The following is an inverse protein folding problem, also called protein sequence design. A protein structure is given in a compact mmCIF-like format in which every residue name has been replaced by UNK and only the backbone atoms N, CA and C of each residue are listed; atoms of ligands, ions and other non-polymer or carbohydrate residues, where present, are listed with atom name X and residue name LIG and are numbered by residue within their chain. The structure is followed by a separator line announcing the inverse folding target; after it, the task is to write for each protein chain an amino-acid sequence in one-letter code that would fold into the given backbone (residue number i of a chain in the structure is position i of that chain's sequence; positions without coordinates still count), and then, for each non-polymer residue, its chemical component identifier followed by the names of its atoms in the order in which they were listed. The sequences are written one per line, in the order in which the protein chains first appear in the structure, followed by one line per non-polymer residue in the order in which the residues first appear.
data_IF_438395487626
#
_entry.id   IF_438395487626
#
_cell.length_a   1.000
_cell.length_b   1.000
_cell.length_c   1.000
_cell.angle_alpha   90.00
_cell.angle_beta   90.00
_cell.angle_gamma   90.00
#
_symmetry.space_group_name_H-M   'P 1'
#
loop_
_entity.id
_entity.type
_entity.pdbx_description
1 polymer ?
#
# COMPACT_ATOMS: atom_id res chain seq x y z
N UNK A 1 -11.69 10.70 -19.02
CA UNK A 1 -10.32 11.16 -19.34
C UNK A 1 -9.38 10.91 -17.78
N UNK A 2 -8.80 9.96 -17.65
CA UNK A 2 -7.70 10.19 -16.37
C UNK A 2 -6.54 11.23 -16.31
N UNK A 3 -6.57 12.03 -15.28
CA UNK A 3 -5.77 13.10 -15.24
C UNK A 3 -4.34 12.17 -14.69
N UNK A 4 -4.21 11.44 -13.91
CA UNK A 4 -3.28 10.28 -13.33
C UNK A 4 -3.27 8.96 -13.93
N UNK A 5 -2.25 8.21 -14.17
CA UNK A 5 -2.25 6.98 -14.52
C UNK A 5 -1.18 6.86 -13.28
N UNK A 6 -1.94 5.28 -13.10
CA UNK A 6 -0.96 4.69 -12.14
C UNK A 6 -0.74 3.23 -12.75
N UNK A 7 0.65 2.65 -12.62
CA UNK A 7 0.99 1.18 -13.31
C UNK A 7 1.54 0.75 -12.35
N UNK A 8 0.76 -0.69 -11.68
CA UNK A 8 0.73 -0.97 -10.78
C UNK A 8 0.09 -1.64 -9.65
N UNK A 9 -1.14 -1.95 -9.01
CA UNK A 9 -1.60 -2.24 -8.09
C UNK A 9 -1.53 -3.01 -6.78
N UNK A 10 0.19 -2.85 -6.31
CA UNK A 10 0.73 -3.45 -4.93
C UNK A 10 0.11 -1.90 -4.09
N UNK A 11 1.26 -2.14 -2.83
CA UNK A 11 0.75 -1.06 -1.63
C UNK A 11 1.14 0.37 -2.31
N UNK A 12 2.23 0.64 -2.66
CA UNK A 12 2.57 1.97 -3.56
C UNK A 12 1.65 2.30 -4.40
N UNK A 13 1.32 1.57 -5.34
CA UNK A 13 0.29 2.16 -6.55
C UNK A 13 -1.44 2.26 -5.71
N UNK A 14 -1.77 1.65 -4.95
CA UNK A 14 -2.90 1.57 -4.56
C UNK A 14 -2.76 3.14 -3.24
N UNK A 15 -1.63 3.05 -2.56
CA UNK A 15 -1.57 4.73 -2.06
C UNK A 15 -1.71 5.28 -2.70
N UNK A 16 -0.94 5.62 -3.99
CA UNK A 16 -1.16 6.93 -4.41
C UNK A 16 -2.66 7.05 -5.13
N UNK A 17 -3.20 6.22 -5.52
CA UNK A 17 -4.52 6.37 -6.22
C UNK A 17 -5.29 6.58 -5.36
N UNK A 18 -5.35 5.86 -4.31
CA UNK A 18 -6.32 6.26 -3.11
C UNK A 18 -6.03 8.37 -2.45
N UNK A 19 -4.86 8.68 -2.92
CA UNK A 19 -4.33 9.87 -2.05
C UNK A 19 -4.56 10.87 -3.24
N UNK A 20 -4.79 10.27 -4.23
CA UNK A 20 -4.98 11.67 -5.37
C UNK A 20 -6.56 11.34 -6.11
N UNK A 21 -7.39 10.38 -5.74
CA UNK A 21 -8.70 10.32 -5.66
C UNK A 21 -9.37 11.02 -4.66
N UNK A 22 -8.48 11.02 -3.31
CA UNK A 22 -9.21 11.83 -2.48
C UNK A 22 -9.22 13.55 -2.37
N UNK A 23 -7.93 13.93 -3.32
CA UNK A 23 -7.64 14.89 -3.59
C UNK A 23 -9.03 15.45 -5.26
N UNK A 24 -9.34 14.90 -5.30
CA UNK A 24 -10.42 15.26 -7.00
C UNK A 24 -9.38 15.27 -7.74
N UNK A 25 -8.20 14.02 -8.35
CA UNK A 25 -7.90 14.16 -9.28
C UNK A 25 -8.55 12.20 -9.74
N UNK A 26 -8.99 12.03 -11.05
CA UNK A 26 -9.24 11.32 -11.93
C UNK A 26 -8.05 10.18 -12.47
N UNK A 27 -8.50 9.03 -11.39
CA UNK A 27 -7.02 8.31 -11.43
C UNK A 27 -7.56 7.02 -12.72
N UNK A 28 -6.17 6.47 -13.22
CA UNK A 28 -6.68 5.42 -13.78
C UNK A 28 -5.47 4.69 -13.38
N UNK A 29 -6.00 3.01 -12.75
CA UNK A 29 -4.75 2.02 -12.44
C UNK A 29 -5.16 0.89 -13.21
N UNK A 30 -3.71 0.70 -13.38
CA UNK A 30 -3.76 -0.66 -14.20
C UNK A 30 -2.63 -1.39 -13.16
N UNK A 31 -3.36 -2.70 -13.50
CA UNK A 31 -2.64 -3.96 -12.75
C UNK A 31 -2.42 -5.14 -13.82
N UNK A 32 -1.44 -5.90 -13.60
CA UNK A 32 -1.40 -7.03 -14.88
C UNK A 32 -1.91 -8.10 -14.36
N UNK A 33 -2.37 -8.32 -13.18
CA UNK A 33 -2.87 -9.99 -12.33
C UNK A 33 -4.21 -9.48 -12.89
N UNK A 34 -5.15 -10.35 -13.09
CA UNK A 34 -4.89 -11.74 -13.22
C UNK A 34 -3.81 -12.16 -14.51
N UNK A 35 -4.29 -11.87 -15.52
CA UNK A 35 -3.34 -12.02 -17.11
C UNK A 35 -1.85 -12.39 -16.79
N UNK A 36 -0.92 -12.26 -15.89
CA UNK A 36 -0.03 -12.05 -15.26
C UNK A 36 -0.05 -11.88 -13.96
N UNK A 37 1.22 -12.42 -13.75
CA UNK A 37 1.56 -12.61 -12.24
C UNK A 37 3.04 -13.16 -12.25
N UNK A 38 3.41 -12.29 -10.79
CA UNK A 38 4.85 -12.44 -10.53
C UNK A 38 5.22 -13.82 -9.55
N UNK A 39 6.60 -13.91 -9.69
CA UNK A 39 6.15 -15.57 -8.49
C UNK A 39 6.03 -15.04 -6.97
N UNK A 40 5.63 -13.93 -6.68
CA UNK A 40 6.07 -13.60 -5.18
C UNK A 40 4.02 -13.68 -5.09
N UNK A 41 3.20 -13.28 -5.80
CA UNK A 41 1.94 -12.94 -5.90
C UNK A 41 1.06 -14.05 -5.44
N UNK A 42 0.29 -14.37 -4.95
CA UNK A 42 -0.29 -15.25 -4.41
C UNK A 42 -1.67 -15.28 -5.08
N UNK A 43 -2.64 -13.70 -5.33
CA UNK A 43 -3.89 -13.70 -5.28
C UNK A 43 -4.13 -12.59 -6.48
N UNK A 44 -5.14 -12.15 -7.25
CA UNK A 44 -5.19 -11.35 -7.79
C UNK A 44 -5.90 -9.70 -7.09
N UNK A 45 -5.37 -9.85 -5.56
CA UNK A 45 -6.10 -8.57 -5.20
C UNK A 45 -5.12 -7.67 -4.73
N UNK A 46 -5.36 -5.88 -4.85
CA UNK A 46 -4.52 -4.82 -4.67
C UNK A 46 -3.97 -5.04 -3.50
N UNK A 47 -3.43 -4.12 -3.35
CA UNK A 47 -2.15 -4.34 -2.36
C UNK A 47 -2.07 -4.95 -1.78
N UNK A 48 -1.28 -6.48 -2.20
CA UNK A 48 -1.27 -7.60 -1.50
C UNK A 48 0.10 -7.89 -0.48
N UNK A 49 -0.13 -8.00 0.48
CA UNK A 49 1.21 -7.86 1.29
C UNK A 49 2.53 -9.13 0.79
N UNK A 50 3.28 -9.27 -0.28
CA UNK A 50 3.95 -10.39 -0.54
C UNK A 50 4.64 -11.15 0.01
N UNK A 51 5.72 -10.23 0.44
CA UNK A 51 7.15 -10.51 1.02
C UNK A 51 7.24 -11.11 2.31
N UNK A 52 6.35 -10.43 3.34
CA UNK A 52 6.01 -11.42 4.65
C UNK A 52 4.46 -10.58 5.23
N UNK A 53 4.15 -11.10 6.72
CA UNK A 53 3.20 -10.45 6.93
C UNK A 53 3.90 -9.51 7.97
N UNK A 54 4.62 -9.02 7.90
CA UNK A 54 4.85 -7.48 9.04
C UNK A 54 5.49 -6.61 7.84
N UNK A 55 5.35 -4.98 8.39
CA UNK A 55 5.92 -4.16 7.28
C UNK A 55 6.52 -3.33 8.50
N UNK A 56 7.58 -4.57 9.26
CA UNK A 56 8.55 -3.88 9.89
C UNK A 56 8.77 -3.66 11.29
N UNK A 57 9.40 -2.85 12.13
CA UNK A 57 9.45 -2.50 13.40
C UNK A 57 8.57 -1.07 13.40
N UNK A 58 7.67 -1.05 14.54
CA UNK A 58 7.04 0.39 15.36
C UNK A 58 7.87 1.02 16.06
N UNK A 59 8.98 0.65 16.55
CA UNK A 59 10.31 1.17 17.30
C UNK A 59 10.80 2.71 16.52
N UNK A 60 10.29 3.68 17.48
CA UNK A 60 10.13 5.04 16.56
C UNK A 60 11.76 5.72 16.17
N UNK A 61 12.55 4.86 17.24
CA UNK A 61 14.02 5.42 16.65
C UNK A 61 14.73 4.58 15.56
N UNK A 62 13.82 3.96 15.28
CA UNK A 62 14.17 2.72 13.50
C UNK A 62 13.85 3.57 12.78
N UNK A 63 14.59 3.48 11.34
CA UNK A 63 13.71 3.80 10.06
C UNK A 63 12.39 3.48 9.34
N UNK A 64 12.25 1.85 9.79
CA UNK A 64 10.86 1.36 9.48
C UNK A 64 9.84 2.30 10.72
N UNK A 65 10.11 2.75 11.84
CA UNK A 65 9.32 3.31 12.88
C UNK A 65 8.82 4.48 12.57
N UNK A 66 10.05 5.22 12.41
CA UNK A 66 9.89 6.62 12.05
C UNK A 66 9.25 6.99 10.27
N UNK A 67 9.65 6.30 9.86
CA UNK A 67 8.74 6.09 8.28
C UNK A 67 6.61 6.07 8.44
N UNK A 68 6.63 4.99 9.37
CA UNK A 68 5.32 5.09 10.19
C UNK A 68 4.78 6.19 10.67
N UNK A 69 5.54 6.30 11.12
CA UNK A 69 5.19 8.02 11.95
C UNK A 69 4.70 9.02 11.10
N UNK A 70 5.51 9.02 9.72
CA UNK A 70 5.45 10.46 8.52
C UNK A 70 4.46 9.95 8.28
N UNK A 71 4.08 8.49 7.61
CA UNK A 71 2.86 8.45 6.97
C UNK A 71 1.17 8.27 7.70
N UNK A 72 1.57 7.96 9.07
CA UNK A 72 0.76 8.34 9.75
C UNK A 72 0.24 10.10 9.46
N UNK A 73 0.93 10.97 9.76
CA UNK A 73 0.92 12.51 9.48
C UNK A 73 0.28 12.89 8.18
N UNK A 74 0.38 12.22 7.27
CA UNK A 74 0.12 12.09 5.56
C UNK A 74 -1.10 11.62 5.31
N UNK A 75 -1.41 10.45 6.61
CA UNK A 75 -2.47 9.64 6.60
C UNK A 75 -2.89 8.65 5.70
N UNK A 76 -1.72 8.23 6.12
CA UNK A 76 -2.08 6.73 4.75
C UNK A 76 -2.69 6.15 5.02
N UNK A 77 -3.41 5.87 3.68
CA UNK A 77 -4.87 4.42 4.03
C UNK A 77 -3.84 3.08 3.89
N UNK A 78 -2.69 2.58 3.18
CA UNK A 78 -2.26 1.29 3.62
C UNK A 78 -2.03 1.29 5.19
N UNK A 79 -1.16 2.13 5.74
CA UNK A 79 -0.87 2.23 7.27
C UNK A 79 -1.77 2.10 8.38
N UNK A 80 -2.76 2.84 7.75
CA UNK A 80 -4.20 2.40 8.68
C UNK A 80 -4.46 0.92 8.62
N UNK A 81 -5.31 0.43 7.44
CA UNK A 81 -5.55 -0.27 6.58
C UNK A 81 -4.52 -1.66 7.64
N UNK A 82 -3.24 -1.27 7.77
CA UNK A 82 -2.49 -2.52 8.41
C UNK A 82 -2.37 -2.66 10.05
N UNK A 83 -2.21 -1.51 10.41
CA UNK A 83 -3.06 -1.26 12.30
C UNK A 83 -3.83 -1.94 12.35
N UNK A 84 -5.22 -1.55 11.94
CA UNK A 84 -6.31 -2.19 11.93
C UNK A 84 -6.87 -3.79 12.40
N UNK A 85 -5.54 -4.19 11.57
CA UNK A 85 -5.85 -5.65 11.10
C UNK A 85 -4.30 -6.06 11.58
N UNK A 86 -3.61 -5.48 12.59
CA UNK A 86 -2.13 -5.99 12.92
C UNK A 86 -2.50 -6.88 14.42
N UNK A 87 -1.83 -8.15 14.44
CA UNK A 87 -1.88 -8.78 15.30
C UNK A 87 -0.71 -8.70 16.46
N UNK A 88 -0.89 -9.10 17.56
CA UNK A 88 0.61 -8.83 18.26
C UNK A 88 1.69 -10.32 17.32
N UNK A 89 2.85 -9.27 17.76
CA UNK A 89 3.62 -11.16 17.08
C UNK A 89 3.92 -12.18 18.86
N UNK A 90 3.89 -12.87 18.22
CA UNK A 90 3.76 -14.32 18.99
C UNK A 90 5.30 -14.35 19.56
#
# INVERSE_FOLDING_TARGET
MADLTIVGGGLAGCEAAWQAANAGIHVALYEMRPFLSTGVHKTCNLAELVCSNSLGSNVRTSAAGLLKCELRTLNSLVLECAEENALPAG
#
